data_IF_990688479202
#
_entry.id   IF_990688479202
#
_cell.length_a   1.000
_cell.length_b   1.000
_cell.length_c   1.000
_cell.angle_alpha   90.00
_cell.angle_beta   90.00
_cell.angle_gamma   90.00
#
_symmetry.space_group_name_H-M   'P 1'
#
loop_
_entity.id
_entity.type
_entity.pdbx_description
1 polymer ?
#
# COMPACT_ATOMS: atom_id res chain seq x y z
N UNK A 1 10.88 1.85 14.51
CA UNK A 1 10.18 0.82 14.18
C UNK A 1 9.95 0.48 15.20
N UNK A 2 8.17 0.41 15.60
CA UNK A 2 7.66 0.30 16.73
C UNK A 2 7.30 -1.62 16.96
N UNK A 3 8.46 -2.52 17.94
CA UNK A 3 7.97 -3.59 18.34
C UNK A 3 6.56 -4.75 18.21
N UNK A 4 5.94 -3.98 19.10
CA UNK A 4 4.81 -4.35 19.34
C UNK A 4 3.96 -4.05 18.11
N UNK A 5 3.54 -3.53 16.95
CA UNK A 5 3.60 -3.38 15.87
C UNK A 5 3.96 -4.59 15.25
N UNK A 6 5.55 -4.46 15.28
CA UNK A 6 6.08 -5.64 14.11
C UNK A 6 5.40 -6.61 14.52
N UNK A 7 5.80 -6.95 15.92
CA UNK A 7 5.12 -8.52 16.57
C UNK A 7 3.49 -9.26 15.90
N UNK A 8 2.67 -8.03 16.12
CA UNK A 8 0.95 -8.10 15.60
C UNK A 8 1.31 -8.28 13.95
N UNK A 9 1.88 -7.53 13.04
CA UNK A 9 2.40 -8.04 11.99
C UNK A 9 2.68 -9.44 11.60
N UNK A 10 3.83 -9.89 12.30
CA UNK A 10 4.95 -10.93 12.41
C UNK A 10 4.11 -12.09 12.32
N UNK A 11 3.38 -12.25 13.46
CA UNK A 11 3.05 -13.24 14.60
C UNK A 11 1.45 -13.41 14.43
N UNK A 12 0.61 -12.54 14.09
CA UNK A 12 -0.75 -12.08 13.95
C UNK A 12 -1.30 -13.31 13.11
N UNK A 13 -2.74 -13.52 13.01
CA UNK A 13 -3.38 -14.36 12.10
C UNK A 13 -4.45 -13.57 12.11
N UNK A 14 -4.67 -13.17 10.91
CA UNK A 14 -5.58 -11.79 10.32
C UNK A 14 -4.89 -11.58 8.54
N UNK A 15 -5.83 -10.75 8.30
CA UNK A 15 -5.83 -9.49 7.02
C UNK A 15 -5.39 -8.30 6.94
N UNK A 16 -4.74 -7.54 6.42
CA UNK A 16 -4.59 -6.35 6.30
C UNK A 16 -5.83 -5.74 5.32
N UNK A 17 -6.04 -5.04 5.48
CA UNK A 17 -7.43 -4.14 4.76
C UNK A 17 -6.52 -2.96 3.74
N UNK A 18 -7.19 -2.94 3.08
CA UNK A 18 -6.90 -1.77 1.57
C UNK A 18 -7.53 -0.74 1.33
N UNK A 19 -7.22 0.13 2.32
CA UNK A 19 -8.38 1.62 2.54
C UNK A 19 -7.61 2.74 1.42
N UNK A 20 -6.84 2.09 0.59
CA UNK A 20 -5.89 3.21 0.20
C UNK A 20 -6.59 3.87 -1.48
N UNK A 21 -7.78 3.69 -1.63
CA UNK A 21 -7.99 4.12 -2.56
C UNK A 21 -7.97 5.72 -2.82
N UNK A 22 -7.14 5.78 -4.18
CA UNK A 22 -7.12 7.40 -4.23
C UNK A 22 -7.20 7.83 -5.97
N UNK A 23 -7.12 9.17 -6.30
CA UNK A 23 -7.13 9.59 -7.43
C UNK A 23 -8.71 8.42 -8.16
N UNK A 24 -8.52 8.38 -9.74
CA UNK A 24 -9.77 8.00 -10.75
C UNK A 24 -10.65 6.27 -9.72
N UNK A 25 -9.69 6.14 -8.81
CA UNK A 25 -10.86 4.94 -8.11
C UNK A 25 -11.48 5.23 -6.50
N UNK A 26 -11.00 6.47 -6.13
CA UNK A 26 -12.25 7.21 -5.62
C UNK A 26 -13.57 7.50 -5.61
N UNK A 27 -13.54 7.78 -6.89
CA UNK A 27 -14.96 7.89 -7.22
C UNK A 27 -16.00 6.43 -8.38
N UNK A 28 -15.07 5.23 -8.46
CA UNK A 28 -15.48 4.45 -8.48
C UNK A 28 -16.00 3.59 -7.06
N UNK A 29 -15.40 3.83 -6.37
CA UNK A 29 -15.66 3.47 -5.10
C UNK A 29 -17.00 3.64 -4.11
N UNK A 30 -16.67 4.97 -4.29
CA UNK A 30 -18.16 6.38 -3.76
C UNK A 30 -19.90 5.69 -4.54
N UNK A 31 -19.63 5.51 -5.90
CA UNK A 31 -20.30 4.68 -6.72
C UNK A 31 -20.76 3.06 -6.44
N UNK A 32 -19.66 2.27 -5.91
CA UNK A 32 -19.81 1.35 -5.71
C UNK A 32 -20.49 1.21 -4.17
N UNK A 33 -20.28 2.01 -3.15
CA UNK A 33 -20.82 2.47 -1.79
C UNK A 33 -22.39 3.21 -2.07
N UNK A 34 -22.84 3.06 -3.04
CA UNK A 34 -24.36 3.71 -3.39
C UNK A 34 -24.17 5.45 -3.42
N UNK A 35 -23.08 6.07 -3.55
CA UNK A 35 -22.74 7.41 -3.96
C UNK A 35 -22.43 7.82 -4.91
N UNK A 36 -23.68 8.65 -6.33
CA UNK A 36 -22.89 8.63 -7.31
C UNK A 36 -22.13 9.85 -7.43
N UNK A 37 -22.14 10.64 -8.80
CA UNK A 37 -21.10 11.61 -8.74
C UNK A 37 -21.72 12.62 -8.66
N UNK A 38 -22.78 12.85 -9.00
CA UNK A 38 -23.71 13.95 -8.42
C UNK A 38 -23.68 14.61 -7.35
N UNK A 39 -22.81 13.66 -6.48
CA UNK A 39 -23.54 14.18 -5.07
C UNK A 39 -21.90 14.79 -4.62
N UNK A 40 -20.95 15.06 -5.64
CA UNK A 40 -19.80 16.14 -5.35
C UNK A 40 -19.45 16.58 -6.82
N UNK A 41 -18.65 17.98 -6.30
CA UNK A 41 -18.46 19.00 -7.39
C UNK A 41 -17.12 18.94 -7.42
N UNK A 42 -16.23 19.02 -6.70
CA UNK A 42 -14.79 19.15 -6.46
C UNK A 42 -14.33 17.87 -5.69
N UNK A 43 -12.81 17.83 -6.13
CA UNK A 43 -11.92 16.96 -5.45
C UNK A 43 -11.59 16.85 -3.70
N UNK A 44 -12.27 17.78 -3.23
CA UNK A 44 -12.31 18.07 -1.66
C UNK A 44 -13.33 17.38 -1.31
N UNK A 45 -14.62 17.61 -1.90
CA UNK A 45 -16.12 16.82 -1.67
C UNK A 45 -16.02 15.59 -2.10
N UNK A 46 -15.40 15.21 -2.91
CA UNK A 46 -15.36 14.06 -2.91
C UNK A 46 -14.43 13.48 -2.42
N UNK A 47 -13.21 13.58 -1.68
CA UNK A 47 -12.27 13.40 -0.76
C UNK A 47 -12.95 13.59 0.84
N UNK A 48 -13.80 13.93 1.20
CA UNK A 48 -14.50 14.48 2.17
C UNK A 48 -15.21 13.06 2.39
N UNK A 49 -16.51 12.69 1.03
CA UNK A 49 -17.15 11.31 1.48
C UNK A 49 -16.18 10.17 1.49
N UNK A 50 -15.36 9.96 0.81
CA UNK A 50 -13.91 9.39 1.09
C UNK A 50 -13.77 8.83 2.43
N UNK A 51 -13.48 10.13 3.04
CA UNK A 51 -12.97 9.86 4.71
C UNK A 51 -14.21 9.66 5.82
N UNK A 52 -15.32 9.82 4.94
CA UNK A 52 -16.77 9.83 5.93
C UNK A 52 -16.99 8.08 5.72
N UNK A 53 -17.17 7.95 4.53
CA UNK A 53 -16.89 5.99 4.11
C UNK A 53 -15.99 5.65 4.92
N UNK A 54 -14.78 5.83 5.19
CA UNK A 54 -13.66 5.28 5.88
C UNK A 54 -13.96 5.13 7.13
N UNK A 55 -14.04 6.22 7.87
CA UNK A 55 -14.60 6.10 9.36
C UNK A 55 -16.02 5.17 9.70
N UNK A 56 -16.69 4.97 8.99
CA UNK A 56 -17.87 4.45 9.32
C UNK A 56 -17.21 2.86 9.41
N UNK A 57 -15.94 2.62 7.92
CA UNK A 57 -15.69 1.36 8.26
C UNK A 57 -14.71 1.16 9.48
N UNK A 58 -14.19 2.36 10.25
CA UNK A 58 -13.30 2.37 11.27
C UNK A 58 -13.55 2.39 12.42
N UNK A 59 -15.12 2.61 12.61
CA UNK A 59 -15.59 2.53 13.79
C UNK A 59 -16.75 2.09 13.93
N UNK A 60 -16.41 0.65 13.02
CA UNK A 60 -17.73 -0.44 13.39
C UNK A 60 -16.90 -1.28 14.31
N UNK A 61 -18.37 -2.07 14.69
CA UNK A 61 -17.87 -3.13 15.86
C UNK A 61 -17.12 -4.37 15.02
N UNK A 62 -17.52 -4.08 13.97
CA UNK A 62 -17.00 -5.93 13.13
C UNK A 62 -15.34 -5.33 12.66
N UNK A 63 -15.21 -3.88 12.53
CA UNK A 63 -13.46 -3.64 11.87
C UNK A 63 -12.72 -3.55 13.48
N UNK A 64 -12.26 -4.88 13.73
CA UNK A 64 -11.38 -4.92 15.12
C UNK A 64 -10.01 -6.35 14.72
N UNK A 65 -9.32 -6.01 15.50
CA UNK A 65 -7.86 -6.88 15.48
C UNK A 65 -8.10 -7.85 15.58
N UNK A 66 -9.08 -9.15 15.67
CA UNK A 66 -9.05 -10.12 15.87
C UNK A 66 -9.14 -11.09 14.79
N UNK A 67 -9.62 -9.70 13.46
CA UNK A 67 -9.28 -10.54 12.28
C UNK A 67 -8.01 -9.43 11.18
N UNK A 68 -8.13 -8.46 11.42
CA UNK A 68 -7.83 -7.12 10.94
C UNK A 68 -6.23 -6.50 11.30
N UNK A 69 -4.99 -7.13 10.61
CA UNK A 69 -3.69 -6.86 11.50
C UNK A 69 -3.41 -5.74 11.04
N UNK A 70 -4.18 -5.03 10.03
CA UNK A 70 -3.49 -3.74 9.74
C UNK A 70 -4.53 -3.25 8.82
N UNK A 71 -4.41 -1.67 8.28
CA UNK A 71 -4.88 -1.10 7.32
C UNK A 71 -3.90 -0.17 6.68
N UNK A 72 -4.20 -0.44 4.85
CA UNK A 72 -3.62 0.71 4.12
C UNK A 72 -4.42 1.68 4.20
N UNK A 73 -3.83 3.15 4.20
CA UNK A 73 -4.33 4.53 4.15
C UNK A 73 -3.85 4.95 3.43
N UNK A 74 -4.76 6.01 2.76
CA UNK A 74 -4.37 7.14 1.55
C UNK A 74 -3.54 8.24 2.78
N UNK A 75 -3.21 9.08 1.67
CA UNK A 75 -2.18 10.15 2.76
C UNK A 75 -3.41 11.68 3.13
N UNK A 76 -4.15 11.93 3.16
CA UNK A 76 -5.73 12.46 2.62
C UNK A 76 -6.36 11.62 4.46
N UNK A 77 -6.48 10.26 4.21
CA UNK A 77 -7.03 10.02 5.20
C UNK A 77 -6.00 9.65 6.61
N UNK A 78 -4.94 9.60 6.27
CA UNK A 78 -3.97 9.51 7.59
C UNK A 78 -3.90 11.01 8.27
N UNK A 79 -3.73 11.75 7.01
CA UNK A 79 -4.23 13.38 7.57
C UNK A 79 -5.24 13.69 8.08
N UNK A 80 -6.53 13.13 8.52
CA UNK A 80 -7.59 13.19 8.46
C UNK A 80 -8.15 12.76 10.02
N UNK A 81 -8.96 12.79 10.64
CA UNK A 81 -9.37 12.58 11.98
C UNK A 81 -10.43 11.49 12.10
N UNK A 82 -10.55 10.50 12.87
CA UNK A 82 -11.87 10.02 13.34
C UNK A 82 -11.93 9.85 14.82
N UNK A 83 -12.85 10.80 15.28
CA UNK A 83 -12.95 11.16 16.65
C UNK A 83 -11.79 11.32 17.29
N UNK A 84 -11.76 12.60 16.70
CA UNK A 84 -10.58 13.55 17.27
C UNK A 84 -9.06 13.01 17.02
N UNK A 85 -8.94 12.28 16.78
CA UNK A 85 -7.66 11.53 16.74
C UNK A 85 -7.19 11.38 15.40
N UNK A 86 -6.20 11.09 15.01
CA UNK A 86 -5.63 10.79 13.56
C UNK A 86 -5.85 9.88 13.42
N UNK A 87 -5.95 9.36 12.12
CA UNK A 87 -6.85 7.95 11.39
C UNK A 87 -5.70 7.21 12.39
N UNK A 88 -4.62 7.25 11.96
CA UNK A 88 -3.44 5.94 12.49
C UNK A 88 -3.37 5.48 13.90
N UNK A 89 -3.63 7.10 14.70
CA UNK A 89 -3.07 7.18 15.62
C UNK A 89 -4.85 6.71 16.15
N UNK A 90 -6.10 7.06 15.76
CA UNK A 90 -7.12 6.36 16.11
C UNK A 90 -7.29 4.60 16.16
N UNK A 91 -6.37 4.29 15.12
CA UNK A 91 -6.70 2.58 14.43
C UNK A 91 -5.61 2.13 15.57
N UNK A 92 -4.58 2.75 15.96
CA UNK A 92 -3.79 2.23 17.20
C UNK A 92 -4.44 1.77 18.30
N UNK A 93 -4.40 3.13 19.00
CA UNK A 93 -4.70 3.22 20.50
C UNK A 93 -6.46 2.95 20.65
N UNK A 94 -7.42 2.63 19.71
CA UNK A 94 -8.42 2.53 19.82
C UNK A 94 -9.10 0.86 19.21
N UNK A 95 -8.52 0.43 18.67
CA UNK A 95 -8.28 -1.00 17.92
C UNK A 95 -7.55 -1.95 17.60
N UNK A 96 -5.97 -1.72 17.96
CA UNK A 96 -4.78 -2.40 17.58
C UNK A 96 -5.04 -2.78 16.44
N UNK A 97 -4.93 -2.07 15.46
CA UNK A 97 -4.63 -2.23 14.23
C UNK A 97 -3.63 -1.02 13.78
N UNK A 98 -2.36 -2.07 13.08
CA UNK A 98 -1.21 -1.51 12.04
C UNK A 98 -1.26 -0.20 11.08
N UNK A 99 -0.95 0.57 11.48
CA UNK A 99 -1.39 1.33 9.67
C UNK A 99 -0.18 1.67 8.42
N UNK A 100 -0.21 1.31 7.76
CA UNK A 100 0.24 1.64 6.37
C UNK A 100 0.02 2.42 5.43
N UNK A 101 0.77 3.61 5.58
CA UNK A 101 1.15 4.71 4.28
C UNK A 101 1.06 4.49 3.13
N UNK A 102 -0.25 4.48 2.34
CA UNK A 102 0.34 4.62 0.32
C UNK A 102 0.97 5.64 0.03
N UNK A 103 2.02 5.62 -0.52
CA UNK A 103 3.53 6.44 -0.73
C UNK A 103 3.39 6.59 -2.63
N UNK A 104 2.80 5.44 -3.17
CA UNK A 104 2.89 6.24 -4.55
C UNK A 104 2.22 7.16 -5.16
N UNK A 105 2.61 7.73 -5.97
CA UNK A 105 1.40 9.05 -6.72
C UNK A 105 0.95 8.23 -8.14
N UNK A 106 0.62 6.96 -8.55
CA UNK A 106 0.33 6.40 -9.43
C UNK A 106 1.23 6.09 -10.23
N UNK A 107 0.74 5.45 -11.50
CA UNK A 107 2.40 4.95 -12.69
C UNK A 107 2.45 5.75 -13.22
N UNK A 108 3.14 5.79 -14.25
CA UNK A 108 3.95 6.02 -15.34
C UNK A 108 3.24 5.35 -16.70
N UNK A 109 3.53 6.01 -17.79
CA UNK A 109 2.70 5.01 -19.08
C UNK A 109 3.65 4.23 -19.08
N UNK A 110 2.80 2.75 -20.16
CA UNK A 110 3.47 1.81 -20.00
C UNK A 110 4.70 1.64 -21.45
N UNK A 111 5.63 1.06 -20.74
CA UNK A 111 6.68 0.75 -21.44
C UNK A 111 7.19 -0.83 -21.24
N UNK A 112 7.59 -1.58 -22.35
CA UNK A 112 8.27 -2.34 -21.76
C UNK A 112 7.42 -3.54 -21.05
N UNK A 113 6.28 -3.72 -21.08
CA UNK A 113 5.08 -4.55 -21.10
C UNK A 113 4.68 -4.06 -19.38
N UNK A 114 5.56 -2.96 -18.55
CA UNK A 114 5.44 -2.34 -17.31
C UNK A 114 4.87 -1.07 -17.28
N UNK A 115 4.15 -0.47 -16.21
CA UNK A 115 4.00 0.12 -15.54
C UNK A 115 4.51 0.79 -13.72
N UNK A 116 5.69 1.64 -14.55
CA UNK A 116 6.65 1.74 -12.93
C UNK A 116 5.97 3.19 -12.37
N UNK A 117 6.09 3.36 -11.36
CA UNK A 117 5.37 4.25 -10.30
C UNK A 117 6.32 6.00 -10.75
N UNK A 118 5.28 6.81 -10.70
CA UNK A 118 5.68 8.14 -10.92
C UNK A 118 6.75 8.89 -9.68
N UNK A 119 7.73 9.40 -10.34
CA UNK A 119 8.24 10.30 -9.01
C UNK A 119 8.14 10.33 -7.55
N UNK A 120 8.35 10.46 -6.63
CA UNK A 120 7.82 10.83 -5.29
C UNK A 120 8.50 11.81 -4.83
N UNK A 121 8.66 12.96 -5.07
CA UNK A 121 9.72 13.94 -5.08
C UNK A 121 9.55 14.08 -3.59
N UNK A 122 8.63 14.27 -2.39
CA UNK A 122 8.35 14.44 -1.46
C UNK A 122 8.33 13.70 -0.13
N UNK A 123 9.16 12.37 -0.87
CA UNK A 123 8.89 11.09 -0.14
C UNK A 123 9.52 11.11 1.45
N UNK A 124 10.48 12.02 1.42
CA UNK A 124 10.93 12.15 2.92
C UNK A 124 10.31 13.10 4.07
N UNK A 125 9.42 14.08 3.43
CA UNK A 125 8.57 14.34 4.49
C UNK A 125 7.46 13.60 4.65
N UNK A 126 6.78 12.89 3.53
CA UNK A 126 5.44 11.84 4.06
C UNK A 126 6.19 10.85 5.33
N UNK A 127 7.21 10.34 4.90
CA UNK A 127 7.48 9.08 5.83
C UNK A 127 7.90 10.04 7.04
N UNK A 128 8.45 11.05 7.69
CA UNK A 128 8.66 11.87 8.63
C UNK A 128 6.83 12.20 9.45
N UNK A 129 5.97 12.10 8.49
CA UNK A 129 4.73 12.95 9.15
C UNK A 129 4.28 11.38 9.75
N UNK A 130 4.36 10.30 8.91
CA UNK A 130 3.95 9.19 8.70
C UNK A 130 4.77 8.55 9.95
N UNK A 131 5.78 8.63 10.27
CA UNK A 131 6.56 8.60 11.97
C UNK A 131 6.19 9.12 13.09
N UNK A 132 5.65 10.88 12.68
CA UNK A 132 4.77 11.76 13.46
C UNK A 132 3.24 10.69 14.02
N UNK A 133 2.51 10.00 13.33
CA UNK A 133 1.61 9.25 13.58
C UNK A 133 1.11 8.11 13.68
N UNK A 134 2.25 6.95 14.06
CA UNK A 134 1.91 5.69 14.54
C UNK A 134 1.80 5.41 13.28
N UNK A 135 2.28 5.41 12.02
CA UNK A 135 2.25 4.71 10.63
C UNK A 135 3.58 3.65 11.10
N UNK A 136 3.18 2.30 10.73
CA UNK A 136 4.53 1.12 10.98
C UNK A 136 5.42 1.11 9.72
N UNK A 137 4.61 1.48 8.58
CA UNK A 137 5.21 0.90 7.52
C UNK A 137 4.50 2.13 5.56
N UNK A 138 5.08 1.22 4.52
CA UNK A 138 4.42 2.12 3.59
C UNK A 138 3.91 1.21 3.16
N UNK A 139 3.11 1.28 1.54
CA UNK A 139 3.03 0.83 0.48
C UNK A 139 2.86 1.24 -0.86
N UNK A 140 3.68 1.03 -2.07
CA UNK A 140 3.85 1.11 -2.93
C UNK A 140 3.23 0.05 -4.33
N UNK A 141 3.02 0.22 -5.05
CA UNK A 141 2.38 -0.68 -6.26
C UNK A 141 2.68 0.10 -8.08
N UNK A 142 3.56 -1.01 -8.21
CA UNK A 142 3.76 -1.08 -10.04
C UNK A 142 2.89 -2.21 -10.62
N UNK A 143 3.00 -1.87 -11.91
CA UNK A 143 2.02 -2.93 -12.53
C UNK A 143 2.70 -4.18 -13.57
N UNK A 144 2.84 -5.29 -13.93
CA UNK A 144 3.46 -5.71 -14.84
C UNK A 144 1.97 -6.22 -15.47
N UNK A 145 2.42 -6.13 -16.96
CA UNK A 145 1.05 -6.88 -17.98
C UNK A 145 1.57 -7.92 -18.89
N UNK A 146 3.18 -7.76 -18.91
CA UNK A 146 4.02 -8.85 -20.19
C UNK A 146 5.05 -9.33 -19.29
N UNK A 147 5.41 -10.69 -19.74
CA UNK A 147 6.76 -11.47 -19.65
C UNK A 147 8.19 -10.49 -19.74
N UNK A 148 8.15 -9.37 -20.09
CA UNK A 148 9.19 -8.58 -20.65
C UNK A 148 10.37 -8.64 -18.89
N UNK A 149 11.35 -8.96 -19.44
CA UNK A 149 12.87 -9.19 -18.49
C UNK A 149 13.34 -7.68 -18.15
N UNK A 150 13.54 -6.65 -19.14
CA UNK A 150 14.20 -5.54 -18.56
C UNK A 150 13.19 -4.69 -17.94
N UNK A 151 11.84 -4.80 -18.28
CA UNK A 151 10.29 -3.28 -17.82
C UNK A 151 10.38 -4.40 -16.28
N UNK A 152 10.29 -6.10 -15.77
CA UNK A 152 10.00 -6.48 -14.56
C UNK A 152 11.21 -6.20 -14.16
N UNK A 153 12.22 -6.31 -14.41
CA UNK A 153 14.03 -5.79 -13.65
C UNK A 153 13.93 -4.29 -13.58
N UNK A 154 13.28 -3.45 -14.36
CA UNK A 154 13.31 -1.97 -13.77
C UNK A 154 12.29 -2.31 -12.44
N UNK A 155 10.90 -2.42 -12.47
CA UNK A 155 9.87 -2.54 -11.60
C UNK A 155 10.73 -3.12 -10.31
N UNK A 156 11.75 -3.93 -10.38
CA UNK A 156 12.04 -4.41 -8.92
C UNK A 156 13.12 -3.72 -8.18
N UNK A 157 14.07 -3.27 -9.42
CA UNK A 157 14.99 -2.48 -9.00
C UNK A 157 14.42 -0.98 -8.68
N UNK A 158 13.33 -0.65 -8.87
CA UNK A 158 12.87 0.86 -8.66
C UNK A 158 11.83 0.86 -7.04
N UNK A 159 11.32 -0.68 -6.61
CA UNK A 159 10.98 -0.83 -5.76
C UNK A 159 11.85 -0.87 -4.39
N UNK A 160 12.72 -1.60 -4.78
CA UNK A 160 13.68 -1.88 -3.44
C UNK A 160 14.65 -0.96 -3.56
N UNK A 161 15.18 0.31 -4.43
CA UNK A 161 15.38 1.54 -4.52
C UNK A 161 14.54 2.41 -3.39
N UNK A 162 13.50 2.74 -3.45
CA UNK A 162 12.23 2.98 -2.01
C UNK A 162 12.01 2.50 -0.92
N UNK A 163 12.21 0.99 -1.02
CA UNK A 163 12.10 -0.04 0.13
C UNK A 163 13.39 0.80 0.81
N UNK A 164 14.65 0.89 0.52
CA UNK A 164 15.84 1.06 1.32
C UNK A 164 15.58 2.71 2.11
N UNK A 165 15.11 3.55 0.91
CA UNK A 165 14.45 4.88 1.88
C UNK A 165 13.80 4.94 2.85
N UNK A 166 12.57 4.24 2.93
CA UNK A 166 11.69 3.71 3.73
C UNK A 166 12.24 3.02 4.77
N UNK A 167 13.25 2.26 4.52
CA UNK A 167 13.62 1.34 5.66
C UNK A 167 14.55 2.21 6.66
N UNK A 168 15.19 3.28 5.98
CA UNK A 168 16.51 3.96 6.48
C UNK A 168 15.30 5.35 7.24
N UNK A 169 14.29 5.26 7.10
CA UNK A 169 13.90 6.41 7.67
C UNK A 169 12.81 5.66 8.91
N UNK A 170 13.31 4.40 9.20
CA UNK A 170 12.35 3.52 10.26
C UNK A 170 10.85 3.07 9.71
N UNK A 171 10.82 2.73 8.84
CA UNK A 171 9.27 2.39 8.09
C UNK A 171 9.10 1.00 7.62
N UNK A 172 8.50 0.34 7.47
CA UNK A 172 8.43 -0.96 7.13
C UNK A 172 7.99 -1.03 5.48
N UNK A 173 8.24 -1.31 4.25
CA UNK A 173 7.88 -1.19 2.86
C UNK A 173 6.92 -2.28 3.13
N UNK A 174 5.92 -2.03 2.31
CA UNK A 174 4.93 -3.31 1.89
C UNK A 174 5.53 -2.79 0.16
N UNK A 175 6.17 -4.24 -0.46
CA UNK A 175 6.89 -4.03 -1.54
C UNK A 175 5.33 -4.37 -2.69
N UNK A 176 4.45 -3.78 -3.59
CA UNK A 176 4.06 -4.39 -4.36
C UNK A 176 4.14 -3.96 -5.90
N UNK A 177 5.27 -5.07 -6.80
CA UNK A 177 4.97 -5.26 -7.97
C UNK A 177 3.97 -6.08 -8.45
N UNK A 178 2.70 -5.90 -8.44
CA UNK A 178 1.65 -6.22 -9.08
C UNK A 178 1.84 -7.09 -10.77
N UNK A 179 1.40 -8.41 -10.41
CA UNK A 179 1.32 -8.38 -11.87
C UNK A 179 -0.19 -8.27 -12.21
N UNK A 180 -1.05 -8.15 -13.30
CA UNK A 180 -2.12 -7.78 -13.68
C UNK A 180 -2.91 -9.70 -13.72
N UNK A 181 -3.75 -9.51 -12.94
CA UNK A 181 -4.54 -10.60 -12.87
C UNK A 181 -5.05 -11.28 -14.49
N UNK A 182 -5.29 -10.51 -15.40
CA UNK A 182 -5.66 -10.43 -16.94
C UNK A 182 -4.19 -10.56 -17.83
N UNK A 183 -3.06 -10.78 -17.08
CA UNK A 183 -2.17 -10.80 -17.67
C UNK A 183 -2.27 -12.10 -18.77
N UNK A 184 -1.77 -11.98 -20.27
CA UNK A 184 -1.53 -12.88 -20.88
C UNK A 184 -0.94 -14.15 -21.13
N UNK A 185 0.22 -13.73 -20.62
CA UNK A 185 1.29 -14.81 -19.94
C UNK A 185 1.47 -14.80 -18.21
N UNK A 186 0.71 -14.90 -17.25
CA UNK A 186 0.53 -13.99 -16.27
C UNK A 186 1.85 -15.01 -15.55
N UNK A 187 1.61 -16.58 -15.70
CA UNK A 187 2.65 -17.39 -14.64
C UNK A 187 3.98 -17.18 -15.32
N UNK A 188 4.63 -16.39 -16.54
CA UNK A 188 5.71 -16.21 -16.88
C UNK A 188 6.08 -14.80 -16.49
N UNK A 189 5.50 -14.24 -15.90
CA UNK A 189 5.56 -12.33 -15.62
C UNK A 189 6.00 -12.91 -14.07
N UNK A 190 5.12 -13.99 -13.72
CA UNK A 190 5.42 -14.46 -12.42
C UNK A 190 6.80 -15.05 -11.68
N UNK A 191 7.20 -15.88 -12.66
CA UNK A 191 8.55 -16.63 -12.98
C UNK A 191 9.75 -15.88 -12.69
N UNK A 192 9.33 -14.61 -13.81
CA UNK A 192 10.59 -13.59 -13.98
C UNK A 192 10.40 -12.83 -12.89
N UNK A 193 9.86 -12.40 -12.08
CA UNK A 193 9.01 -11.44 -10.99
C UNK A 193 10.13 -12.34 -9.90
N UNK A 194 9.95 -13.45 -9.60
CA UNK A 194 10.13 -14.26 -8.58
C UNK A 194 11.96 -14.17 -8.51
N UNK A 195 12.47 -14.72 -9.74
CA UNK A 195 13.98 -14.65 -10.05
C UNK A 195 14.69 -12.87 -9.78
N UNK A 196 14.30 -12.28 -10.49
CA UNK A 196 14.73 -10.76 -9.97
C UNK A 196 14.19 -10.14 -8.56
N UNK A 197 12.97 -10.21 -7.91
CA UNK A 197 13.45 -10.23 -6.28
C UNK A 197 14.45 -10.81 -5.53
N UNK A 198 14.77 -12.40 -5.93
CA UNK A 198 15.74 -13.40 -5.12
C UNK A 198 17.13 -13.00 -5.42
N UNK A 199 17.57 -11.93 -6.48
CA UNK A 199 18.40 -11.62 -6.63
C UNK A 199 18.57 -10.21 -6.15
N UNK A 200 17.50 -9.30 -5.65
CA UNK A 200 17.96 -8.29 -5.16
C UNK A 200 17.80 -8.64 -3.24
N UNK A 201 17.20 -10.00 -3.23
CA UNK A 201 16.92 -10.33 -1.78
C UNK A 201 19.19 -10.82 -1.63
N UNK A 202 19.71 -11.22 -2.35
CA UNK A 202 20.87 -11.49 -1.97
C UNK A 202 21.96 -10.37 -1.27
N UNK A 203 21.66 -9.27 -1.66
CA UNK A 203 22.37 -8.03 -1.12
C UNK A 203 21.62 -7.62 -0.19
N UNK A 204 19.74 -7.53 0.19
CA UNK A 204 19.90 -6.65 0.93
C UNK A 204 19.83 -7.16 2.66
N UNK A 205 20.38 -6.66 3.03
CA UNK A 205 20.54 -5.99 4.45
C UNK A 205 19.32 -6.78 5.45
N UNK A 206 19.81 -8.00 5.61
CA UNK A 206 18.89 -8.61 6.78
C UNK A 206 18.15 -7.97 7.83
N UNK A 207 19.12 -7.14 8.39
CA UNK A 207 18.12 -5.77 9.18
C UNK A 207 17.06 -4.98 9.15
N UNK A 208 17.26 -4.88 7.73
CA UNK A 208 15.89 -4.41 6.84
C UNK A 208 14.69 -5.11 6.69
N UNK A 209 13.65 -4.87 7.18
CA UNK A 209 12.50 -5.81 7.90
C UNK A 209 12.25 -4.65 6.14
N UNK A 210 10.80 -6.12 5.17
CA UNK A 210 10.14 -5.53 4.23
C UNK A 210 9.57 -6.91 4.44
N UNK A 211 8.16 -6.38 3.58
CA UNK A 211 6.84 -7.22 3.36
C UNK A 211 6.41 -6.94 2.14
N UNK A 212 6.13 -7.85 1.47
CA UNK A 212 5.42 -8.26 -0.21
C UNK A 212 3.46 -8.13 -0.10
N UNK A 213 3.46 -7.96 -1.36
CA UNK A 213 1.83 -7.83 -1.69
C UNK A 213 2.21 -8.37 -3.45
N UNK A 214 1.83 -9.11 -3.28
CA UNK A 214 1.60 -10.19 -5.04
C UNK A 214 -0.14 -10.14 -5.25
N UNK A 215 -0.24 -10.10 -6.85
CA UNK A 215 -1.12 -10.77 -7.28
C UNK A 215 -1.44 -12.44 -6.70
N UNK A 216 -2.37 -13.18 -6.51
CA UNK A 216 -2.58 -14.29 -6.36
C UNK A 216 -1.89 -15.09 -7.47
N UNK A 217 -0.80 -16.40 -7.17
CA UNK A 217 -0.21 -16.63 -8.40
C UNK A 217 -0.93 -17.57 -9.05
N UNK A 218 -0.63 -17.92 -10.33
CA UNK A 218 -1.26 -18.81 -10.86
C UNK A 218 -0.70 -20.14 -10.88
N UNK A 219 0.28 -20.49 -10.39
CA UNK A 219 1.03 -22.22 -9.79
C UNK A 219 1.32 -21.99 -8.47
N UNK A 220 1.57 -22.80 -7.39
CA UNK A 220 1.98 -22.98 -6.13
C UNK A 220 3.26 -22.62 -6.42
N UNK A 221 3.77 -21.95 -5.62
CA UNK A 221 5.35 -21.76 -5.64
C UNK A 221 6.08 -22.36 -4.16
#
# INVERSE_FOLDING_TARGET
>A
MNNEMYEIIKNGQGFIAALDQSGGSSSKTLKAYGIPESEYNTDEEMFNLIHEMRKRVFTSKSFTNEHILGAILFEKTMLSKVNDEFTADYLWNQKHIVSFLKVDKGLQDENNGVKLMKPIPELDIELKEANEKNVFGTKMRSVIYEPNIEGIKAIVSQQFEFAKIICDAGLVPIIEPEVDINAPEKEKCEEILKEEIKKQLETWNKEDKIMFKFTIPTVEN
#
